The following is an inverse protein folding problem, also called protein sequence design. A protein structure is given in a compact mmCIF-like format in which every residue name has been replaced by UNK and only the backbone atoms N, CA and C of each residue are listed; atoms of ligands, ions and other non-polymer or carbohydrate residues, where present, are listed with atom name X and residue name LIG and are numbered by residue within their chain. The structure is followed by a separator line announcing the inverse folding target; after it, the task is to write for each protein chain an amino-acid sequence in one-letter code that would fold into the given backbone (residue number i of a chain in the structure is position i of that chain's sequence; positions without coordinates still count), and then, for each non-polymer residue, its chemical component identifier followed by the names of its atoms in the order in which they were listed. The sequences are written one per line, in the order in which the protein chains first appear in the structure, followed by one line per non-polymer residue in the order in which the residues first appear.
data_IF_552462051944
#
_entry.id   IF_552462051944
#
_cell.length_a   1.000
_cell.length_b   1.000
_cell.length_c   1.000
_cell.angle_alpha   90.00
_cell.angle_beta   90.00
_cell.angle_gamma   90.00
#
_symmetry.space_group_name_H-M   'P 1'
#
loop_
_entity.id
_entity.type
_entity.pdbx_description
1 polymer ?
#
# COMPACT_ATOMS: atom_id res chain seq x y z
N UNK A 1 -15.20 14.91 -9.46
CA UNK A 1 -14.68 13.46 -9.65
C UNK A 1 -14.55 12.77 -8.13
N UNK A 2 -14.18 11.64 -7.82
CA UNK A 2 -14.36 11.01 -6.44
C UNK A 2 -12.68 10.51 -6.54
N UNK A 3 -11.64 10.83 -5.84
CA UNK A 3 -10.61 10.58 -5.66
C UNK A 3 -10.23 9.87 -4.15
N UNK A 4 -9.73 8.77 -4.28
CA UNK A 4 -9.34 7.73 -3.06
C UNK A 4 -8.89 8.39 -1.96
N UNK A 5 -8.58 8.59 -0.62
CA UNK A 5 -7.20 8.73 0.18
C UNK A 5 -6.69 8.03 0.09
N UNK A 6 -6.92 6.74 0.11
CA UNK A 6 -5.99 5.55 -0.08
C UNK A 6 -6.38 4.44 -1.56
N UNK A 7 -5.13 4.27 -1.50
CA UNK A 7 -4.77 3.20 -3.02
C UNK A 7 -4.31 1.97 -1.66
N UNK A 8 -4.83 0.66 -2.32
CA UNK A 8 -4.49 -0.75 -1.91
C UNK A 8 -3.98 -1.54 -2.99
N UNK A 9 -2.64 -2.37 -2.69
CA UNK A 9 -2.05 -3.07 -3.63
C UNK A 9 -2.27 -4.54 -3.51
N UNK A 10 -2.45 -5.57 -3.95
CA UNK A 10 -2.20 -6.73 -3.23
C UNK A 10 -2.58 -7.88 -3.28
N UNK A 11 -1.92 -8.72 -3.64
CA UNK A 11 -2.58 -9.92 -4.60
C UNK A 11 -3.42 -10.99 -3.40
N UNK A 12 -3.05 -10.59 -2.10
CA UNK A 12 -3.74 -11.67 -1.29
C UNK A 12 -5.48 -10.84 -1.11
N UNK A 13 -5.99 -11.68 -1.76
CA UNK A 13 -7.48 -10.96 -1.94
C UNK A 13 -8.39 -10.43 -0.81
N UNK A 14 -8.35 -11.73 0.42
CA UNK A 14 -8.52 -11.59 1.41
C UNK A 14 -8.12 -10.97 2.31
N UNK A 15 -6.74 -10.53 2.82
CA UNK A 15 -6.24 -9.29 3.39
C UNK A 15 -6.43 -8.13 2.77
N UNK A 16 -6.66 -8.00 1.37
CA UNK A 16 -6.92 -6.83 0.50
C UNK A 16 -8.41 -6.27 1.07
N UNK A 17 -9.27 -7.44 0.90
CA UNK A 17 -10.99 -6.98 1.19
C UNK A 17 -11.10 -6.50 2.63
N UNK A 18 -10.44 -7.31 3.32
CA UNK A 18 -10.73 -7.27 4.90
C UNK A 18 -9.94 -5.62 5.61
N UNK A 19 -9.06 -5.32 4.94
CA UNK A 19 -8.63 -3.83 5.17
C UNK A 19 -9.07 -2.80 4.40
N UNK A 20 -9.48 -2.99 3.54
CA UNK A 20 -10.39 -2.18 2.17
C UNK A 20 -11.98 -2.38 3.11
N UNK A 21 -12.59 -3.15 3.88
CA UNK A 21 -14.16 -2.86 4.54
C UNK A 21 -14.00 -2.28 5.67
N UNK A 22 -12.66 -2.61 6.61
CA UNK A 22 -12.69 -1.97 7.76
C UNK A 22 -11.95 -0.77 7.40
N UNK A 23 -11.13 -0.07 6.69
CA UNK A 23 -10.77 1.61 6.41
C UNK A 23 -12.57 2.43 5.80
N UNK A 24 -13.66 1.46 5.38
CA UNK A 24 -14.77 1.73 4.76
C UNK A 24 -15.44 2.46 5.94
N UNK A 25 -15.59 1.04 6.74
CA UNK A 25 -16.44 1.45 8.10
C UNK A 25 -15.90 2.71 8.56
N UNK A 26 -14.54 2.96 8.98
CA UNK A 26 -14.06 4.29 9.78
C UNK A 26 -14.22 5.42 9.01
N UNK A 27 -15.06 5.84 7.47
CA UNK A 27 -15.04 6.72 6.88
C UNK A 27 -14.04 6.79 6.15
N UNK A 28 -12.86 6.27 5.57
CA UNK A 28 -11.76 6.55 4.59
C UNK A 28 -11.92 5.59 3.26
N UNK A 29 -12.04 6.72 2.70
CA UNK A 29 -12.31 6.03 1.08
C UNK A 29 -11.26 5.58 0.27
N UNK A 30 -11.36 4.55 -0.45
CA UNK A 30 -10.79 3.17 -0.78
C UNK A 30 -10.98 2.84 -1.85
N UNK A 31 -9.36 2.60 -2.47
CA UNK A 31 -9.80 1.90 -4.51
C UNK A 31 -8.55 0.34 -4.04
N UNK A 32 -9.56 -0.40 -4.30
CA UNK A 32 -7.61 -1.48 -4.31
C UNK A 32 -7.65 -2.36 -5.28
N UNK A 33 -6.60 -2.28 -5.67
CA UNK A 33 -5.62 -3.09 -6.72
C UNK A 33 -5.01 -4.59 -6.30
N UNK A 34 -5.42 -5.67 -7.30
CA UNK A 34 -5.07 -7.08 -6.97
C UNK A 34 -3.31 -6.85 -7.28
N UNK A 35 -2.83 -5.64 -8.03
CA UNK A 35 -1.20 -5.79 -8.74
C UNK A 35 -0.85 -4.33 -8.22
N UNK A 36 0.60 -3.69 -7.75
CA UNK A 36 1.29 -3.19 -7.55
C UNK A 36 0.95 -2.02 -8.97
N UNK A 37 1.15 -2.80 -10.11
CA UNK A 37 0.84 -1.75 -11.41
C UNK A 37 -0.47 -1.51 -11.57
N UNK A 38 -1.57 -2.25 -11.31
CA UNK A 38 -2.45 -1.90 -11.89
C UNK A 38 -2.92 -0.48 -10.98
N UNK A 39 -2.52 -0.48 -9.60
CA UNK A 39 -2.61 0.08 -8.58
C UNK A 39 -1.46 1.91 -9.04
N UNK A 40 -0.43 1.65 -10.09
CA UNK A 40 0.53 2.94 -10.21
C UNK A 40 -0.02 3.41 -11.42
N UNK A 41 -0.61 2.73 -12.67
CA UNK A 41 -1.29 2.92 -13.47
C UNK A 41 -2.50 4.10 -12.84
N UNK A 42 -3.30 3.95 -12.32
CA UNK A 42 -4.27 4.25 -11.68
C UNK A 42 -3.78 5.90 -11.42
N UNK A 43 -2.30 5.80 -10.57
CA UNK A 43 -1.71 7.08 -10.18
C UNK A 43 -1.03 8.04 -11.20
N UNK A 44 -1.22 7.39 -12.69
CA UNK A 44 -0.30 8.39 -13.40
C UNK A 44 -1.84 9.48 -13.75
N UNK A 45 -3.50 9.02 -13.81
CA UNK A 45 -4.56 9.88 -14.19
C UNK A 45 -4.92 10.47 -12.69
N UNK A 46 -4.96 10.08 -11.63
CA UNK A 46 -5.20 10.41 -10.52
C UNK A 46 -4.57 11.96 -9.93
N UNK A 47 -5.55 12.92 -10.02
CA UNK A 47 -5.03 14.21 -10.02
C UNK A 47 -6.30 14.86 -8.57
N UNK A 48 -6.54 15.01 -7.66
CA UNK A 48 -4.54 15.01 -6.88
C UNK A 48 -4.34 13.84 -6.80
N UNK A 49 -3.26 13.38 -6.13
CA UNK A 49 -3.10 12.17 -5.74
C UNK A 49 -3.70 11.68 -4.20
N UNK A 50 -3.58 10.67 -4.10
CA UNK A 50 -4.19 10.28 -2.68
C UNK A 50 -3.20 10.36 -1.76
N UNK A 51 -3.77 10.75 -0.91
CA UNK A 51 -2.83 10.80 0.38
C UNK A 51 -2.15 9.21 1.13
N UNK A 52 -2.11 8.62 0.66
CA UNK A 52 -1.48 7.22 0.77
C UNK A 52 -1.53 5.78 0.36
N UNK A 53 -0.44 4.90 -0.50
CA UNK A 53 -0.27 3.69 -1.18
C UNK A 53 -0.13 3.01 0.10
N UNK A 54 -0.42 1.72 -0.39
CA UNK A 54 -0.61 0.68 0.59
C UNK A 54 -0.13 -0.67 0.00
N UNK A 55 0.86 -0.96 -0.27
CA UNK A 55 1.40 -2.04 -0.81
C UNK A 55 1.71 -3.20 -0.23
N UNK A 56 1.17 -4.16 -0.31
CA UNK A 56 1.35 -5.56 0.29
C UNK A 56 2.20 -6.95 -0.91
N UNK A 57 3.45 -6.83 -0.85
CA UNK A 57 4.03 -7.46 -1.76
C UNK A 57 4.61 -8.66 -1.14
N UNK A 58 3.91 -9.30 -0.13
CA UNK A 58 3.65 -10.63 0.52
C UNK A 58 3.16 -12.07 -0.60
N UNK A 59 2.64 -11.71 -1.00
CA UNK A 59 2.33 -12.37 -2.04
C UNK A 59 2.41 -11.98 -3.54
N UNK A 60 3.09 -11.28 -3.70
CA UNK A 60 3.54 -11.31 -5.36
C UNK A 60 4.20 -12.03 -6.14
N UNK A 61 3.83 -12.44 -7.12
CA UNK A 61 4.62 -12.80 -8.04
C UNK A 61 6.04 -12.76 -8.24
N UNK A 62 6.33 -11.02 -8.21
CA UNK A 62 7.58 -11.13 -8.27
C UNK A 62 8.05 -9.83 -7.64
N UNK A 63 8.22 -9.70 -6.14
CA UNK A 63 8.69 -8.75 -5.28
C UNK A 63 9.23 -7.97 -5.86
N UNK A 64 10.68 -8.32 -5.89
CA UNK A 64 11.72 -7.30 -6.36
C UNK A 64 10.95 -6.07 -7.73
N UNK A 65 10.19 -6.81 -8.64
CA UNK A 65 10.11 -5.58 -9.86
C UNK A 65 9.04 -4.48 -9.37
N UNK A 66 8.06 -5.44 -8.06
CA UNK A 66 7.32 -4.08 -7.69
C UNK A 66 7.78 -2.77 -6.84
N UNK A 67 8.92 -3.38 -5.78
CA UNK A 67 9.73 -3.05 -5.10
C UNK A 67 10.75 -1.74 -5.63
N UNK A 68 11.10 -1.71 -6.81
CA UNK A 68 11.74 -1.17 -7.94
C UNK A 68 10.66 0.04 -8.37
N UNK A 69 9.40 -0.36 -8.98
CA UNK A 69 8.16 0.17 -9.81
C UNK A 69 7.64 1.03 -8.25
N UNK A 70 7.92 0.87 -6.94
CA UNK A 70 7.06 1.95 -5.92
C UNK A 70 8.50 2.49 -5.48
N UNK A 71 9.56 2.31 -5.58
CA UNK A 71 10.42 3.24 -5.32
C UNK A 71 10.43 4.26 -6.22
N UNK A 72 10.11 4.60 -7.67
CA UNK A 72 9.69 5.47 -8.63
C UNK A 72 9.37 6.37 -8.13
N UNK A 73 8.01 5.92 -7.05
CA UNK A 73 6.99 7.00 -7.07
C UNK A 73 6.75 7.39 -5.25
N UNK A 74 8.19 6.66 -4.21
CA UNK A 74 8.26 6.80 -2.59
C UNK A 74 8.48 8.52 -2.86
N UNK A 75 8.81 9.32 -3.81
CA UNK A 75 9.03 10.73 -3.64
C UNK A 75 7.90 11.57 -3.88
N UNK A 76 6.80 11.11 -4.40
CA UNK A 76 5.65 11.90 -5.25
C UNK A 76 4.56 11.32 -4.14
N UNK A 77 4.08 10.37 -3.60
CA UNK A 77 3.39 10.16 -2.26
C UNK A 77 3.70 8.83 -1.15
N UNK A 78 3.24 9.29 -0.08
CA UNK A 78 3.59 8.31 1.08
C UNK A 78 3.56 7.04 0.43
N UNK A 79 4.09 5.81 0.73
CA UNK A 79 3.76 4.30 0.28
C UNK A 79 4.58 4.00 1.95
N UNK A 80 3.47 2.90 2.07
CA UNK A 80 3.92 1.85 3.07
C UNK A 80 3.88 0.41 2.64
N UNK A 81 4.66 -0.42 3.17
CA UNK A 81 5.12 -1.41 2.15
C UNK A 81 4.36 -2.69 3.45
N UNK A 82 3.77 -3.39 2.72
CA UNK A 82 3.65 -4.92 3.83
C UNK A 82 4.28 -6.12 2.90
N UNK A 83 5.54 -6.91 3.74
CA UNK A 83 5.68 -7.92 3.12
C UNK A 83 6.13 -8.97 4.01
N UNK A 84 6.41 -9.96 3.80
CA UNK A 84 6.70 -11.44 4.48
C UNK A 84 7.89 -11.36 4.58
N UNK A 85 8.96 -12.07 5.71
CA UNK A 85 10.02 -12.24 5.93
C UNK A 85 10.42 -13.00 5.25
N UNK A 86 9.58 -13.85 4.49
CA UNK A 86 10.47 -14.61 3.00
C UNK A 86 10.49 -13.99 1.93
N UNK A 87 10.32 -12.62 1.82
CA UNK A 87 10.45 -11.88 0.53
C UNK A 87 11.32 -11.01 0.25
N UNK A 88 12.46 -11.75 -0.79
CA UNK A 88 13.75 -11.64 -0.68
C UNK A 88 13.82 -10.52 -1.45
N UNK A 89 14.27 -8.77 -1.30
CA UNK A 89 14.33 -8.15 -2.26
C UNK A 89 15.92 -8.04 -2.19
N UNK A 90 16.40 -7.98 -3.70
CA UNK A 90 18.13 -7.38 -3.37
C UNK A 90 18.12 -5.60 -3.40
N UNK A 91 18.80 -5.81 -2.23
CA UNK A 91 19.07 -4.49 -1.29
C UNK A 91 18.42 -3.94 -0.39
N UNK A 92 17.51 -4.82 -0.19
CA UNK A 92 16.70 -5.00 1.01
C UNK A 92 15.25 -3.41 0.67
N UNK A 93 14.35 -3.68 1.55
CA UNK A 93 13.37 -2.54 1.79
C UNK A 93 13.29 -0.92 2.46
N UNK A 94 14.57 -1.13 2.92
CA UNK A 94 15.68 0.17 3.63
C UNK A 94 16.02 1.21 2.88
N UNK A 95 15.97 2.35 2.97
CA UNK A 95 16.41 3.48 2.37
C UNK A 95 15.93 3.90 0.98
N UNK A 96 14.60 3.05 0.74
CA UNK A 96 14.11 3.51 -0.47
C UNK A 96 13.06 4.48 -0.63
N UNK A 97 12.73 5.33 0.54
CA UNK A 97 12.01 6.27 0.88
C UNK A 97 10.62 5.79 0.98
N UNK A 98 10.39 4.56 1.30
CA UNK A 98 9.36 4.27 2.11
C UNK A 98 8.82 4.08 3.53
N UNK A 99 7.85 5.10 3.71
CA UNK A 99 7.32 6.03 4.71
C UNK A 99 7.43 4.76 5.90
N UNK A 100 6.64 4.21 5.67
CA UNK A 100 6.49 2.83 6.72
C UNK A 100 6.80 1.67 6.27
N UNK A 101 7.71 -0.02 7.19
CA UNK A 101 8.00 -1.12 6.44
C UNK A 101 7.15 -1.63 7.73
N UNK A 102 5.81 -2.79 7.23
CA UNK A 102 5.43 -3.84 7.75
C UNK A 102 5.59 -4.80 7.72
N UNK A 103 5.85 -6.23 8.89
CA UNK A 103 5.78 -7.50 8.21
C UNK A 103 4.78 -8.13 9.07
N UNK A 104 4.28 -9.16 7.74
CA UNK A 104 3.37 -10.43 8.42
C UNK A 104 3.81 -11.08 9.78
N UNK A 105 3.15 -11.59 10.55
CA UNK A 105 1.78 -11.11 10.38
C UNK A 105 1.56 -9.72 10.99
N UNK A 106 -0.10 -9.10 10.50
CA UNK A 106 -0.07 -7.44 10.52
C UNK A 106 -1.22 -7.90 11.52
N UNK A 107 -1.68 -6.90 12.89
CA UNK A 107 -2.78 -6.89 13.42
C UNK A 107 -3.55 -6.05 12.75
N UNK A 108 -5.01 -6.50 11.68
CA UNK A 108 -5.56 -5.76 10.98
C UNK A 108 -5.81 -4.10 11.97
N UNK A 109 -6.38 -4.85 12.90
CA UNK A 109 -6.92 -3.28 13.94
C UNK A 109 -6.14 -2.57 14.22
N UNK A 110 -4.85 -2.74 14.46
CA UNK A 110 -3.67 -1.46 14.37
C UNK A 110 -3.37 -0.94 13.39
N UNK A 111 -3.39 -1.62 12.21
CA UNK A 111 -3.06 -1.61 10.82
C UNK A 111 -4.47 -0.23 10.66
N UNK A 112 -5.51 0.09 10.73
CA UNK A 112 -6.04 0.45 10.40
C UNK A 112 -5.97 1.80 11.53
N UNK A 113 -5.98 1.53 12.55
CA UNK A 113 -5.82 2.99 13.57
C UNK A 113 -4.13 3.00 13.15
N UNK A 114 -3.90 2.95 12.82
CA UNK A 114 -2.30 3.70 12.29
C UNK A 114 -2.51 4.49 11.02
N UNK A 115 -3.38 4.11 9.95
CA UNK A 115 -3.87 4.99 8.80
C UNK A 115 -4.68 5.55 9.37
N UNK A 116 -5.38 5.76 9.85
CA UNK A 116 -6.55 7.29 10.63
C UNK A 116 -5.60 7.93 11.14
N UNK A 117 -4.93 7.58 11.57
CA UNK A 117 -4.28 8.29 12.41
C UNK A 117 -2.87 9.40 11.78
N UNK A 118 -2.93 8.65 10.36
CA UNK A 118 -1.29 9.04 9.45
C UNK A 118 -2.57 10.06 8.72
N UNK A 119 -3.84 9.71 8.07
CA UNK A 119 -4.33 10.73 7.49
C UNK A 119 -5.13 11.85 8.06
N UNK A 120 -5.33 11.58 9.11
CA UNK A 120 -5.39 13.23 10.39
C UNK A 120 -4.17 14.47 9.91
N UNK A 121 -2.99 14.19 10.05
CA UNK A 121 -2.49 14.86 9.87
C UNK A 121 -1.89 15.55 9.18
#
# INVERSE_FOLDING_TARGET
MFVAQVLLAGKDWQARALLRAQLIEEGVSVEAYETVDDALAQLEWCFPLPALLIADISASDNPAVDVERLTMWAKRIPIWIIASHTSIVKGGLEGRGFETILFRPVDMGKLVQQIQQRLEK
#
